data_IF_760876571469
#
_entry.id   IF_760876571469
#
_cell.length_a   1.000
_cell.length_b   1.000
_cell.length_c   1.000
_cell.angle_alpha   90.00
_cell.angle_beta   90.00
_cell.angle_gamma   90.00
#
_symmetry.space_group_name_H-M   'P 1'
#
loop_
_entity.id
_entity.type
_entity.pdbx_description
1 polymer ?
#
# COMPACT_ATOMS: atom_id res chain seq x y z
N UNK A 1 16.86 -28.11 1.49
CA UNK A 1 15.26 -27.70 0.67
C UNK A 1 15.30 -26.79 -0.31
N UNK A 2 15.46 -26.73 -1.41
CA UNK A 2 16.02 -25.94 -2.35
C UNK A 2 14.59 -24.72 -2.76
N UNK A 3 14.85 -23.84 -2.14
CA UNK A 3 13.69 -22.64 -2.27
C UNK A 3 13.81 -22.33 -3.75
N UNK A 4 12.86 -22.26 -4.56
CA UNK A 4 12.33 -22.09 -5.95
C UNK A 4 11.93 -21.18 -5.40
N UNK A 5 12.43 -19.36 -5.48
CA UNK A 5 12.08 -18.19 -5.57
C UNK A 5 11.57 -18.15 -7.00
N UNK A 6 10.06 -18.13 -6.86
CA UNK A 6 9.75 -17.58 -8.45
C UNK A 6 9.56 -16.38 -8.66
N UNK A 7 10.61 -16.44 -10.06
CA UNK A 7 11.48 -14.95 -10.98
C UNK A 7 10.14 -13.95 -11.17
N UNK A 8 9.72 -13.09 -9.52
CA UNK A 8 9.66 -11.77 -9.70
C UNK A 8 9.46 -11.24 -8.16
N UNK A 9 10.62 -11.38 -7.27
CA UNK A 9 10.61 -10.67 -6.38
C UNK A 9 10.39 -8.78 -6.86
N UNK A 10 9.13 -8.24 -6.37
CA UNK A 10 8.70 -7.17 -6.73
C UNK A 10 8.95 -5.99 -5.11
N UNK A 11 10.19 -6.18 -4.72
CA UNK A 11 10.90 -5.62 -3.57
C UNK A 11 11.49 -4.44 -3.46
N UNK A 12 11.34 -3.42 -3.29
CA UNK A 12 11.97 -1.89 -3.04
C UNK A 12 13.02 -2.17 -3.97
N UNK A 13 13.11 -1.26 -5.50
CA UNK A 13 14.27 -1.00 -5.75
C UNK A 13 14.64 -0.08 -6.08
N UNK A 14 15.62 0.89 -5.59
CA UNK A 14 16.37 1.72 -5.83
C UNK A 14 17.17 1.14 -7.59
N UNK A 15 16.30 1.59 -8.50
CA UNK A 15 17.21 1.89 -9.79
C UNK A 15 15.96 2.33 -11.03
N UNK A 16 16.02 3.77 -11.60
CA UNK A 16 15.56 4.05 -12.45
C UNK A 16 14.96 3.31 -13.80
N UNK A 17 13.86 3.65 -14.51
CA UNK A 17 13.25 3.05 -15.70
C UNK A 17 12.70 2.64 -15.46
N UNK A 18 11.26 1.53 -14.87
CA UNK A 18 9.72 1.66 -14.78
C UNK A 18 8.97 2.89 -14.19
N UNK A 19 8.26 3.64 -14.23
CA UNK A 19 7.17 4.35 -14.20
C UNK A 19 6.70 3.58 -12.67
N UNK A 20 7.23 3.72 -11.92
CA UNK A 20 6.92 2.80 -10.16
C UNK A 20 4.95 3.68 -10.09
N UNK A 21 4.26 3.37 -9.84
CA UNK A 21 3.02 3.42 -9.81
C UNK A 21 3.15 4.09 -8.02
N UNK A 22 2.28 5.22 -7.56
CA UNK A 22 2.25 5.33 -6.32
C UNK A 22 1.59 4.86 -5.59
N UNK A 23 2.05 4.35 -4.22
CA UNK A 23 1.23 3.67 -3.32
C UNK A 23 1.39 4.35 -1.83
N UNK A 24 0.30 5.40 -1.43
CA UNK A 24 0.54 6.35 -0.37
C UNK A 24 0.17 5.96 0.80
N UNK A 25 0.97 5.56 2.04
CA UNK A 25 0.24 5.63 3.27
C UNK A 25 -0.24 6.64 3.84
N UNK A 26 -1.39 6.50 4.67
CA UNK A 26 -2.17 7.43 5.56
C UNK A 26 -2.48 6.73 6.96
N UNK A 27 -2.69 7.71 7.96
CA UNK A 27 -3.61 6.87 9.08
C UNK A 27 -5.01 7.42 8.79
N UNK A 28 -4.96 9.02 8.05
CA UNK A 28 -6.53 9.17 8.49
C UNK A 28 -6.93 9.93 6.82
N UNK A 29 -7.70 9.64 6.65
CA UNK A 29 -8.57 9.60 4.81
C UNK A 29 -8.42 11.33 4.83
N UNK A 30 -8.37 12.23 5.68
CA UNK A 30 -8.34 13.72 6.05
C UNK A 30 -7.31 13.94 5.84
N UNK A 31 -6.23 13.08 5.99
CA UNK A 31 -4.13 13.78 5.43
C UNK A 31 -4.57 13.58 3.44
N UNK A 32 -5.49 13.15 3.14
CA UNK A 32 -5.46 13.19 1.51
C UNK A 32 -6.00 14.76 1.41
N UNK A 33 -6.30 15.53 2.48
CA UNK A 33 -6.90 17.08 1.99
C UNK A 33 -5.89 17.56 1.91
N UNK A 34 -4.60 16.95 2.50
CA UNK A 34 -3.76 18.53 2.92
C UNK A 34 -2.54 18.13 1.60
N UNK A 35 -2.78 17.03 0.99
CA UNK A 35 -1.21 16.97 0.01
C UNK A 35 -2.01 17.68 -1.46
N UNK A 36 -0.42 17.68 -2.22
CA UNK A 36 -1.17 18.22 -3.32
C UNK A 36 -0.59 17.62 -4.60
N UNK A 37 -0.25 16.12 -4.06
CA UNK A 37 0.66 15.16 -4.48
C UNK A 37 -1.35 14.45 -5.40
N UNK A 38 -2.09 14.46 -5.10
CA UNK A 38 -3.40 13.64 -5.45
C UNK A 38 -4.18 15.40 -6.25
N UNK A 39 -5.19 14.66 -7.52
CA UNK A 39 -5.66 16.15 -7.65
C UNK A 39 -7.17 15.79 -6.62
N UNK A 40 -8.09 17.04 -6.89
CA UNK A 40 -9.19 17.58 -5.93
C UNK A 40 -10.05 16.54 -6.87
N UNK A 41 -10.01 15.97 -7.86
CA UNK A 41 -11.18 14.85 -8.53
C UNK A 41 -10.53 13.94 -7.36
N UNK A 42 -9.46 13.39 -7.89
CA UNK A 42 -9.18 12.29 -7.42
C UNK A 42 -9.63 11.86 -6.18
N UNK A 43 -9.13 12.73 -4.85
CA UNK A 43 -9.47 13.22 -3.69
C UNK A 43 -11.04 12.56 -3.37
N UNK A 44 -11.87 13.29 -4.05
CA UNK A 44 -13.17 13.44 -3.84
C UNK A 44 -13.41 11.84 -4.31
N UNK A 45 -13.40 11.15 -5.57
CA UNK A 45 -13.06 9.61 -5.83
C UNK A 45 -12.97 9.15 -4.59
N UNK A 46 -11.49 9.07 -4.30
CA UNK A 46 -11.31 8.36 -2.84
C UNK A 46 -11.68 8.14 -1.50
N UNK A 47 -12.50 9.43 -1.08
CA UNK A 47 -13.24 9.58 0.16
C UNK A 47 -14.78 8.89 -0.48
N UNK A 48 -15.34 8.81 -1.63
CA UNK A 48 -16.70 8.30 -1.54
C UNK A 48 -16.86 6.96 -1.47
N UNK A 49 -15.25 6.61 -1.90
CA UNK A 49 -14.96 4.79 -2.46
C UNK A 49 -14.75 4.62 -0.93
N UNK A 50 -13.50 5.03 0.10
CA UNK A 50 -13.45 4.83 1.31
C UNK A 50 -14.86 4.67 2.43
N UNK A 51 -15.62 5.60 1.89
CA UNK A 51 -17.05 5.54 3.05
C UNK A 51 -17.77 4.94 2.35
N UNK A 52 -18.17 4.28 1.32
CA UNK A 52 -18.72 2.83 0.99
C UNK A 52 -18.15 1.43 1.05
N UNK A 53 -17.11 1.47 0.82
CA UNK A 53 -16.06 0.45 1.35
C UNK A 53 -15.48 0.40 2.26
N UNK A 54 -16.07 -0.21 3.65
CA UNK A 54 -15.22 -0.41 5.27
C UNK A 54 -13.90 -1.05 5.01
N UNK A 55 -12.97 -1.03 3.35
CA UNK A 55 -11.81 -1.25 2.99
C UNK A 55 -10.79 -0.03 3.72
N UNK A 56 -9.58 -0.79 3.76
CA UNK A 56 -8.46 0.39 4.50
C UNK A 56 -7.53 1.10 3.24
N UNK A 57 -8.28 0.43 2.21
CA UNK A 57 -7.10 0.98 0.53
C UNK A 57 -7.92 1.47 -0.65
N UNK A 58 -7.61 1.89 -1.58
CA UNK A 58 -8.25 2.58 -2.67
C UNK A 58 -7.60 3.25 -4.02
N UNK A 59 -8.02 2.65 -4.94
CA UNK A 59 -7.11 3.15 -5.83
C UNK A 59 -7.67 4.28 -6.81
N UNK A 60 -6.82 5.08 -7.32
CA UNK A 60 -7.65 6.28 -8.47
C UNK A 60 -6.59 6.58 -10.01
N UNK A 61 -7.41 6.69 -10.62
CA UNK A 61 -7.19 7.08 -12.31
C UNK A 61 -6.15 8.06 -12.29
N UNK A 62 -5.13 7.75 -12.97
CA UNK A 62 -4.70 8.87 -14.52
C UNK A 62 -5.07 9.53 -14.69
N UNK A 63 -4.52 11.10 -15.78
CA UNK A 63 -5.37 11.92 -16.63
C UNK A 63 -5.65 10.71 -17.70
N UNK A 64 -5.34 9.85 -17.81
CA UNK A 64 -5.74 9.29 -19.20
C UNK A 64 -6.76 7.40 -18.74
N UNK A 65 -7.22 7.47 -17.59
CA UNK A 65 -8.07 6.64 -16.74
C UNK A 65 -7.33 6.05 -16.57
N UNK A 66 -5.63 5.16 -16.91
CA UNK A 66 -5.58 3.99 -16.25
C UNK A 66 -5.03 3.88 -14.59
N UNK A 67 -4.26 3.19 -13.74
CA UNK A 67 -4.24 2.69 -12.95
C UNK A 67 -2.91 3.85 -12.33
N UNK A 68 -3.41 4.98 -11.69
CA UNK A 68 -2.41 6.31 -11.66
C UNK A 68 -2.00 5.87 -10.63
N UNK A 69 -2.40 5.09 -9.39
CA UNK A 69 -1.66 5.39 -8.16
C UNK A 69 -2.95 4.42 -7.20
N UNK A 70 -2.18 4.46 -5.58
CA UNK A 70 -3.16 3.33 -4.77
C UNK A 70 -3.11 4.25 -3.30
N UNK A 71 -3.85 4.72 -2.48
CA UNK A 71 -3.50 4.64 -0.69
C UNK A 71 -4.14 3.99 0.04
N UNK A 72 -3.52 3.70 0.69
CA UNK A 72 -3.93 2.66 1.90
C UNK A 72 -3.90 3.50 3.69
N UNK A 73 -4.62 2.95 4.21
CA UNK A 73 -4.68 3.48 5.23
C UNK A 73 -3.91 2.51 6.06
N UNK A 74 -2.87 2.76 7.10
CA UNK A 74 -2.71 1.94 8.48
C UNK A 74 -2.97 2.95 9.19
N UNK A 75 -3.22 1.54 10.24
CA UNK A 75 -3.74 2.67 11.61
C UNK A 75 -3.14 1.10 12.63
N UNK A 76 -2.73 1.93 13.94
CA UNK A 76 -2.45 0.88 14.80
C UNK A 76 -3.54 0.83 15.54
N UNK A 77 -3.95 -0.83 15.87
CA UNK A 77 -5.04 -1.36 16.42
C UNK A 77 -4.87 -2.61 17.43
N UNK A 78 -5.32 -2.65 18.77
CA UNK A 78 -5.28 -3.49 19.90
C UNK A 78 -6.03 -4.64 18.98
N UNK A 79 -6.80 -4.99 18.14
CA UNK A 79 -7.44 -6.05 17.54
C UNK A 79 -6.36 -7.03 16.83
N UNK A 80 -6.71 -8.24 17.17
CA UNK A 80 -5.95 -9.16 16.72
C UNK A 80 -5.62 -9.84 15.31
N UNK A 81 -4.95 -9.87 14.51
CA UNK A 81 -4.94 -10.13 13.14
C UNK A 81 -5.12 -8.99 12.72
N UNK A 82 -5.62 -7.50 12.86
CA UNK A 82 -5.16 -6.17 12.18
C UNK A 82 -4.23 -5.39 12.71
N UNK A 83 -3.11 -6.51 12.98
CA UNK A 83 -1.63 -5.53 13.25
C UNK A 83 -1.37 -4.99 12.20
N UNK A 84 -0.28 -3.81 11.91
CA UNK A 84 0.09 -3.21 10.78
C UNK A 84 0.67 -4.16 9.86
N UNK A 85 1.13 -5.18 9.86
CA UNK A 85 1.76 -6.46 9.67
C UNK A 85 0.84 -7.00 8.92
N UNK A 86 -0.56 -7.19 9.26
CA UNK A 86 -1.29 -8.25 9.00
C UNK A 86 -2.13 -7.03 7.69
N UNK A 87 -2.11 -5.39 8.45
CA UNK A 87 -2.42 -4.93 6.90
C UNK A 87 -2.06 -4.74 5.99
N UNK A 88 -0.76 -4.99 6.29
CA UNK A 88 0.49 -4.47 4.94
C UNK A 88 0.42 -5.99 4.02
N UNK A 89 0.44 -6.92 4.99
CA UNK A 89 0.30 -8.24 4.07
C UNK A 89 -1.25 -8.59 3.25
N UNK A 90 -1.90 -8.12 3.83
CA UNK A 90 -3.20 -7.95 3.14
C UNK A 90 -2.97 -7.20 1.70
N UNK A 91 -2.47 -5.92 1.74
CA UNK A 91 -2.83 -5.07 1.22
C UNK A 91 -2.46 -5.54 0.14
N UNK A 92 -0.81 -6.13 -0.15
CA UNK A 92 -0.08 -6.63 -0.99
C UNK A 92 -0.96 -8.10 -2.02
N UNK A 93 -1.58 -8.59 -1.41
CA UNK A 93 -2.43 -9.69 -2.09
C UNK A 93 -3.24 -8.86 -3.08
N UNK A 94 -3.91 -7.53 -2.45
CA UNK A 94 -4.68 -7.23 -3.50
C UNK A 94 -4.63 -6.42 -4.40
N UNK A 95 -3.05 -5.55 -4.14
CA UNK A 95 -2.51 -4.78 -5.65
C UNK A 95 -2.40 -5.37 -6.43
N UNK A 96 -2.40 -5.07 -7.82
CA UNK A 96 -2.13 -5.74 -8.78
C UNK A 96 0.00 -6.01 -9.27
N UNK A 97 0.05 -6.91 -9.47
CA UNK A 97 1.85 -7.05 -9.92
C UNK A 97 2.39 -6.21 -10.67
N UNK A 98 2.79 -5.26 -9.92
CA UNK A 98 3.16 -3.92 -10.91
C UNK A 98 4.26 -3.67 -9.51
N UNK A 99 5.17 -2.86 -10.05
CA UNK A 99 6.14 -1.71 -9.17
C UNK A 99 5.61 -0.82 -8.66
N UNK A 100 5.53 -0.19 -7.04
CA UNK A 100 4.94 0.72 -5.95
C UNK A 100 5.96 0.85 -5.60
N UNK A 101 5.91 2.90 -5.50
CA UNK A 101 6.90 3.60 -4.77
C UNK A 101 5.73 4.08 -3.90
N UNK A 102 6.26 3.18 -2.44
CA UNK A 102 5.77 3.61 -1.14
C UNK A 102 5.85 5.12 -0.82
N UNK A 103 4.93 5.76 -0.58
CA UNK A 103 5.33 7.08 0.26
C UNK A 103 4.55 7.19 0.95
N UNK A 104 4.80 8.14 2.52
CA UNK A 104 3.87 8.13 3.56
C UNK A 104 3.86 9.25 3.73
N UNK A 105 2.50 9.85 3.47
CA UNK A 105 1.73 11.34 3.26
C UNK A 105 1.57 11.57 4.91
N UNK A 106 1.34 10.62 6.10
CA UNK A 106 1.64 11.00 7.35
C UNK A 106 2.95 10.83 7.98
N UNK A 107 2.88 11.17 9.20
CA UNK A 107 4.51 10.84 10.45
C UNK A 107 4.00 9.13 10.68
N UNK A 108 5.02 8.47 10.20
CA UNK A 108 4.93 7.17 10.59
C UNK A 108 6.12 7.14 11.75
N UNK A 109 5.78 6.92 13.10
CA UNK A 109 6.86 6.41 13.70
C UNK A 109 7.96 5.42 13.17
N UNK A 110 9.29 5.22 12.95
CA UNK A 110 9.82 3.72 12.81
C UNK A 110 9.41 2.00 13.22
N UNK A 111 8.78 2.45 14.38
CA UNK A 111 8.21 0.77 14.64
C UNK A 111 7.23 0.79 13.59
N UNK A 112 5.48 1.65 13.11
CA UNK A 112 4.96 1.42 11.89
C UNK A 112 5.74 0.96 10.76
N UNK A 113 7.02 1.96 10.27
CA UNK A 113 7.14 1.66 9.32
C UNK A 113 8.18 0.50 9.15
N UNK A 114 8.84 0.09 10.29
CA UNK A 114 9.57 -1.27 10.22
C UNK A 114 8.39 -2.31 9.90
N UNK A 115 7.28 -2.48 11.06
CA UNK A 115 6.43 -3.52 11.03
C UNK A 115 5.43 -3.75 9.51
N UNK A 116 5.10 -2.13 8.94
CA UNK A 116 4.59 -2.43 7.39
C UNK A 116 5.69 -3.10 6.49
N UNK A 117 7.10 -2.58 6.00
CA UNK A 117 7.48 -3.08 5.76
C UNK A 117 7.97 -4.66 6.05
N UNK A 118 8.08 -4.95 7.39
CA UNK A 118 8.27 -6.73 7.17
C UNK A 118 6.68 -7.18 6.79
N UNK A 119 5.39 -6.93 7.04
CA UNK A 119 4.32 -7.54 6.77
C UNK A 119 4.04 -7.25 5.03
N UNK A 120 4.94 -6.66 4.45
CA UNK A 120 4.90 -6.43 3.26
C UNK A 120 5.89 -7.40 2.52
N UNK A 121 7.10 -7.38 2.74
CA UNK A 121 8.16 -8.46 2.68
C UNK A 121 7.39 -9.80 2.78
N UNK A 122 6.73 -10.13 3.83
CA UNK A 122 6.41 -11.40 4.36
C UNK A 122 5.75 -12.20 3.15
N UNK A 123 4.63 -10.83 2.49
CA UNK A 123 3.62 -11.35 1.88
C UNK A 123 3.76 -11.95 0.41
N UNK A 124 5.42 -11.96 0.53
CA UNK A 124 6.13 -12.32 -1.12
C UNK A 124 6.57 -13.77 -0.65
N UNK A 125 6.40 -13.93 0.41
CA UNK A 125 6.88 -15.81 0.52
C UNK A 125 5.77 -16.22 0.99
N UNK A 126 5.76 -17.80 0.32
CA UNK A 126 5.08 -18.54 0.56
C UNK A 126 5.22 -19.25 1.47
N UNK A 127 5.18 -19.41 2.73
CA UNK A 127 5.44 -20.08 3.78
C UNK A 127 5.20 -21.96 3.72
N UNK A 128 5.82 -22.67 3.46
CA UNK A 128 5.30 -24.41 3.89
C UNK A 128 5.17 -24.69 4.96
N UNK A 129 4.35 -24.60 6.18
CA UNK A 129 4.33 -25.02 7.60
C UNK A 129 4.53 -26.49 7.37
N UNK A 130 5.08 -27.65 7.78
CA UNK A 130 4.85 -29.07 7.52
C UNK A 130 4.14 -29.54 9.13
#
# INVERSE_FOLDING_TARGET
MDYKIDKKLIGFCENKKINSIPLYLIKDINSLKLTSLISEKQKIFLKSTFNLELENFGFFPDENNHLGGAVAIITETIEPRKSIIDQAAKLSEKLPKKKWALECLDELNNQETYNFILGWGLSFYKFNIK
#
